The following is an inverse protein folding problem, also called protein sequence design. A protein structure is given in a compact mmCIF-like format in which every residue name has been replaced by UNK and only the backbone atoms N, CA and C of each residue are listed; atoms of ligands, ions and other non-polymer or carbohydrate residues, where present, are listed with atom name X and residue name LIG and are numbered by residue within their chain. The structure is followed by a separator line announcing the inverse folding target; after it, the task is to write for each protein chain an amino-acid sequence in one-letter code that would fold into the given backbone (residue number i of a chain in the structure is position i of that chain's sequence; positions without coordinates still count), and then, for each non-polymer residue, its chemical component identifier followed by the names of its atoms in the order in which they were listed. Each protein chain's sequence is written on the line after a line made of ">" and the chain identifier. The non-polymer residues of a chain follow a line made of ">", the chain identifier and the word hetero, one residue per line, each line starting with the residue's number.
data_IF_708156785102
#
_entry.id   IF_708156785102
#
_cell.length_a   1.000
_cell.length_b   1.000
_cell.length_c   1.000
_cell.angle_alpha   90.00
_cell.angle_beta   90.00
_cell.angle_gamma   90.00
#
_symmetry.space_group_name_H-M   'P 1'
#
loop_
_entity.id
_entity.type
_entity.pdbx_description
1 polymer ?
#
# COMPACT_ATOMS: atom_id res chain seq x y z
N UNK A 1 -9.99 4.03 24.43
CA UNK A 1 -8.60 4.26 23.53
C UNK A 1 -9.34 5.25 22.96
N UNK A 2 -8.09 5.91 22.85
CA UNK A 2 -8.05 7.45 22.24
C UNK A 2 -7.89 7.24 20.62
N UNK A 3 -7.67 8.17 20.02
CA UNK A 3 -7.48 8.00 18.45
C UNK A 3 -6.50 7.65 17.91
N UNK A 4 -4.99 8.08 18.55
CA UNK A 4 -4.07 7.36 18.37
C UNK A 4 -3.57 5.86 18.65
N UNK A 5 -4.51 5.26 19.72
CA UNK A 5 -4.45 4.02 19.66
C UNK A 5 -5.22 2.96 18.54
N UNK A 6 -6.64 3.80 18.25
CA UNK A 6 -7.06 2.84 17.61
C UNK A 6 -6.58 2.74 16.24
N UNK A 7 -5.72 4.17 16.11
CA UNK A 7 -5.23 3.91 14.55
C UNK A 7 -4.32 3.28 14.77
N UNK A 8 -3.12 3.08 15.74
CA UNK A 8 -2.21 1.98 15.65
C UNK A 8 -2.69 0.64 15.62
N UNK A 9 -4.02 0.41 15.92
CA UNK A 9 -4.04 -0.76 15.90
C UNK A 9 -4.95 -1.11 14.83
N UNK A 10 -5.40 -0.37 14.01
CA UNK A 10 -6.17 -0.32 12.81
C UNK A 10 -4.74 -0.76 11.58
N UNK A 11 -3.71 -0.28 12.12
CA UNK A 11 -2.47 -0.11 11.41
C UNK A 11 -1.85 -1.64 11.39
N UNK A 12 -1.91 -2.09 12.83
CA UNK A 12 -1.28 -3.18 12.69
C UNK A 12 -2.05 -4.69 12.36
N UNK A 13 -3.69 -4.34 12.09
CA UNK A 13 -4.45 -5.03 11.59
C UNK A 13 -4.38 -5.30 10.08
N UNK A 14 -4.36 -4.41 9.24
CA UNK A 14 -4.09 -3.82 8.07
C UNK A 14 -2.88 -4.44 7.37
N UNK A 15 -1.57 -4.32 8.14
CA UNK A 15 -0.45 -4.84 7.93
C UNK A 15 -0.59 -6.62 7.76
N UNK A 16 -0.92 -6.96 9.10
CA UNK A 16 -1.11 -8.23 9.11
C UNK A 16 -2.20 -8.83 7.72
N UNK A 17 -2.95 -8.42 7.86
CA UNK A 17 -3.57 -8.62 6.08
C UNK A 17 -3.22 -8.33 4.53
N UNK A 18 -2.21 -7.42 4.68
CA UNK A 18 -1.42 -7.54 4.13
C UNK A 18 -0.34 -8.43 3.93
N UNK A 19 0.39 -8.68 4.68
CA UNK A 19 1.17 -9.88 4.49
C UNK A 19 0.95 -11.19 3.71
N UNK A 20 -0.98 -11.77 4.68
CA UNK A 20 -1.91 -12.47 4.28
C UNK A 20 -2.24 -12.94 2.68
N UNK A 21 -2.06 -11.71 2.41
CA UNK A 21 -2.87 -11.56 0.97
C UNK A 21 -1.89 -11.34 -0.61
N UNK A 22 -0.26 -11.36 -0.02
CA UNK A 22 0.64 -11.89 -0.99
C UNK A 22 1.57 -10.71 -0.82
N UNK A 23 1.19 -9.70 0.04
CA UNK A 23 2.08 -8.21 0.41
C UNK A 23 3.59 -8.98 1.18
N UNK A 24 4.44 -8.50 1.00
CA UNK A 24 5.43 -8.07 1.86
C UNK A 24 5.96 -7.35 2.33
N UNK A 25 7.27 -7.21 3.29
CA UNK A 25 7.19 -6.24 4.77
C UNK A 25 8.34 -5.65 3.90
N UNK A 26 9.07 -5.65 2.71
CA UNK A 26 9.80 -4.64 1.48
C UNK A 26 8.87 -3.91 1.22
N UNK A 27 7.75 -4.31 0.72
CA UNK A 27 6.80 -3.56 -0.03
C UNK A 27 5.90 -2.19 0.83
N UNK A 28 5.34 -3.16 2.04
CA UNK A 28 4.88 -2.31 3.24
C UNK A 28 5.85 -1.02 3.83
N UNK A 29 7.08 -1.19 3.89
CA UNK A 29 8.16 -0.26 4.89
C UNK A 29 8.55 0.55 3.26
N UNK A 30 8.62 0.24 2.13
CA UNK A 30 9.36 1.21 0.86
C UNK A 30 8.13 1.84 0.41
N UNK A 31 7.14 1.16 0.06
CA UNK A 31 5.76 1.90 -1.21
C UNK A 31 4.77 2.22 0.24
N UNK A 32 4.00 1.24 0.80
CA UNK A 32 2.59 1.46 1.68
C UNK A 32 2.96 2.46 2.75
N UNK A 33 4.00 2.59 3.51
CA UNK A 33 4.50 3.67 4.52
C UNK A 33 4.71 4.83 3.89
N UNK A 34 5.49 4.86 3.05
CA UNK A 34 5.78 6.19 2.47
C UNK A 34 4.64 6.89 1.50
N UNK A 35 3.89 5.99 0.79
CA UNK A 35 2.61 6.56 0.51
C UNK A 35 1.43 6.56 1.39
N UNK A 36 1.38 6.23 2.09
CA UNK A 36 0.00 6.00 2.88
C UNK A 36 -0.17 6.32 4.27
N UNK A 37 1.22 5.76 4.90
CA UNK A 37 1.29 5.26 6.33
C UNK A 37 0.20 3.81 6.48
N UNK A 38 0.01 3.13 5.83
CA UNK A 38 -0.86 2.12 6.10
C UNK A 38 -1.98 2.17 6.12
N UNK A 39 -2.51 3.60 5.66
CA UNK A 39 -4.14 3.65 6.21
C UNK A 39 -5.00 3.21 4.40
N UNK A 40 -5.58 2.31 4.87
CA UNK A 40 -6.27 1.88 3.51
C UNK A 40 -7.46 2.99 2.85
N UNK A 41 -7.89 3.60 3.51
CA UNK A 41 -9.09 4.95 3.35
C UNK A 41 -8.19 6.46 2.78
N UNK A 42 -6.50 6.04 2.93
CA UNK A 42 -5.81 7.16 2.78
C UNK A 42 -6.27 7.84 1.07
N UNK A 43 -6.64 9.35 0.99
CA UNK A 43 -6.98 10.18 -0.19
C UNK A 43 -5.94 11.25 -0.39
N UNK A 44 -5.20 11.51 -1.28
CA UNK A 44 -4.67 12.63 -1.41
C UNK A 44 -5.06 13.61 -2.35
N UNK A 45 -5.08 15.01 -2.65
CA UNK A 45 -5.48 16.01 -3.35
C UNK A 45 -5.55 15.58 -4.38
N UNK A 46 -4.54 14.85 -5.62
CA UNK A 46 -4.91 14.77 -6.79
C UNK A 46 -5.67 13.17 -7.53
N UNK A 47 -6.39 12.88 -6.01
CA UNK A 47 -7.31 11.40 -6.16
C UNK A 47 -6.55 9.93 -6.15
N UNK A 48 -5.39 10.20 -5.93
CA UNK A 48 -4.68 8.87 -5.19
C UNK A 48 -5.83 8.44 -4.28
N UNK A 49 -5.77 6.94 -3.94
CA UNK A 49 -6.11 6.49 -2.81
C UNK A 49 -5.66 5.30 -2.32
N UNK A 50 -5.76 4.40 -1.72
CA UNK A 50 -5.59 3.69 -0.90
C UNK A 50 -4.30 3.20 -0.28
N UNK A 51 -3.81 2.19 -0.10
CA UNK A 51 -2.36 1.76 0.58
C UNK A 51 -1.51 2.53 -0.39
N UNK A 52 -1.49 1.85 -1.19
CA UNK A 52 -0.45 2.50 -2.41
C UNK A 52 -0.77 3.75 -3.27
N UNK A 53 -1.54 4.53 -2.83
CA UNK A 53 -1.95 5.67 -3.52
C UNK A 53 -2.01 5.67 -5.13
N UNK A 54 -3.60 4.99 -5.63
CA UNK A 54 -3.34 4.87 -6.69
C UNK A 54 -4.82 5.64 -7.28
N UNK A 55 -4.74 5.83 -8.60
CA UNK A 55 -5.81 5.73 -9.26
C UNK A 55 -6.74 5.10 -10.09
N UNK A 56 -6.11 3.23 -9.46
CA UNK A 56 -6.84 2.32 -10.29
C UNK A 56 -7.81 1.85 -8.86
N UNK A 57 -8.79 0.90 -9.47
CA UNK A 57 -9.79 0.63 -9.30
C UNK A 57 -9.51 0.47 -7.48
N UNK A 58 -8.81 -0.96 -7.32
CA UNK A 58 -8.71 -1.51 -6.69
C UNK A 58 -8.18 -0.70 -5.43
N UNK A 59 -7.93 0.63 -5.25
CA UNK A 59 -7.66 1.44 -4.64
C UNK A 59 -8.50 1.84 -3.34
N UNK A 60 -9.56 1.24 -3.72
CA UNK A 60 -10.36 1.73 -3.08
C UNK A 60 -11.60 0.51 -2.37
N UNK A 61 -10.86 -0.63 -2.59
CA UNK A 61 -11.33 -1.76 -2.52
C UNK A 61 -10.76 -2.21 -0.79
N UNK A 62 -11.49 -3.50 -0.55
CA UNK A 62 -10.63 -4.13 1.16
C UNK A 62 -9.34 -4.50 0.92
N UNK A 63 -8.85 -4.24 1.56
CA UNK A 63 -6.82 -4.40 2.38
C UNK A 63 -6.95 -5.68 1.26
N UNK A 64 -7.51 -6.86 1.29
CA UNK A 64 -7.08 -7.92 0.62
C UNK A 64 -7.21 -7.60 -1.25
N UNK A 65 -8.05 -7.07 -1.60
CA UNK A 65 -7.73 -6.75 -3.02
C UNK A 65 -7.24 -4.97 -3.24
N UNK A 66 -7.11 -4.17 -2.61
CA UNK A 66 -5.67 -3.57 -2.42
C UNK A 66 -4.27 -4.06 -2.42
N UNK A 67 -4.33 -4.90 -1.95
CA UNK A 67 -2.59 -5.83 -1.49
C UNK A 67 -2.59 -6.81 -2.91
N UNK A 68 -3.46 -7.33 -3.43
CA UNK A 68 -3.53 -7.91 -4.88
C UNK A 68 -3.17 -7.05 -5.86
N UNK A 69 -4.14 -6.10 -6.21
CA UNK A 69 -3.92 -4.98 -7.40
C UNK A 69 -2.34 -4.60 -6.94
N UNK A 70 -1.87 -3.87 -5.82
CA UNK A 70 -0.77 -3.46 -5.96
C UNK A 70 0.50 -4.62 -5.82
N UNK A 71 0.33 -5.91 -5.72
CA UNK A 71 1.50 -7.10 -6.12
C UNK A 71 1.21 -7.19 -7.90
N UNK A 72 0.04 -6.77 -8.03
CA UNK A 72 -0.26 -7.15 -9.57
C UNK A 72 -0.01 -5.87 -10.58
N UNK A 73 0.19 -4.89 -9.92
CA UNK A 73 0.86 -3.55 -10.79
C UNK A 73 2.04 -3.95 -10.53
N UNK A 74 2.69 -4.03 -9.24
CA UNK A 74 3.92 -4.49 -9.27
C UNK A 74 4.85 -5.38 -10.55
N UNK A 75 4.11 -6.08 -10.75
CA UNK A 75 4.47 -7.46 -11.58
C UNK A 75 4.48 -6.66 -12.96
N UNK A 76 3.19 -6.03 -13.19
CA UNK A 76 3.02 -5.81 -14.25
C UNK A 76 3.78 -4.62 -14.87
N UNK A 77 4.33 -3.50 -14.04
CA UNK A 77 4.61 -2.49 -14.46
C UNK A 77 5.90 -2.18 -14.43
N UNK A 78 6.52 -3.38 -13.78
CA UNK A 78 8.08 -3.56 -13.49
C UNK A 78 8.66 -4.39 -13.11
N UNK A 79 8.12 -5.84 -13.32
CA UNK A 79 8.35 -6.84 -13.44
C UNK A 79 8.64 -7.22 -12.85
N UNK A 80 8.54 -6.92 -11.25
CA UNK A 80 8.68 -7.46 -9.99
C UNK A 80 8.25 -6.39 -8.60
N UNK A 81 8.25 -7.31 -7.60
CA UNK A 81 7.75 -6.58 -6.22
C UNK A 81 9.47 -6.06 -6.12
N UNK A 82 10.49 -6.51 -6.09
CA UNK A 82 11.81 -5.72 -5.24
C UNK A 82 12.39 -4.60 -6.85
N UNK A 83 11.98 -4.69 -7.75
CA UNK A 83 12.16 -3.55 -9.21
C UNK A 83 10.89 -2.98 -9.06
N UNK A 84 10.35 -2.67 -8.51
CA UNK A 84 9.33 -1.80 -8.04
C UNK A 84 9.20 -1.32 -7.36
N UNK A 85 9.77 -1.52 -5.83
CA UNK A 85 10.60 -1.11 -4.81
C UNK A 85 12.03 -0.21 -5.60
N UNK A 86 12.52 -0.72 -6.26
CA UNK A 86 13.70 0.13 -6.48
C UNK A 86 13.39 0.99 -7.26
N UNK A 87 12.55 1.25 -7.82
CA UNK A 87 11.52 2.51 -8.79
C UNK A 87 11.40 3.22 -7.55
N UNK A 88 10.49 2.92 -6.68
CA UNK A 88 9.99 3.80 -5.80
C UNK A 88 11.37 4.55 -5.18
N UNK A 89 12.15 3.97 -4.57
CA UNK A 89 13.38 4.42 -4.15
C UNK A 89 14.20 5.16 -4.74
N UNK A 90 14.49 5.21 -6.07
CA UNK A 90 14.96 6.03 -6.98
C UNK A 90 14.24 7.09 -7.35
N UNK A 91 12.63 7.16 -7.52
CA UNK A 91 12.15 8.22 -8.08
C UNK A 91 11.34 8.85 -6.68
N UNK A 92 11.15 8.40 -5.70
CA UNK A 92 10.06 9.08 -4.89
C UNK A 92 8.35 8.85 -5.25
N UNK A 93 8.27 8.02 -6.09
CA UNK A 93 7.10 7.52 -6.68
C UNK A 93 6.64 6.35 -7.25
N UNK A 94 5.56 5.95 -7.63
CA UNK A 94 5.75 4.41 -8.30
C UNK A 94 4.15 4.27 -9.03
#
# INVERSE_FOLDING_TARGET
>A
ADAAETTQQSTDSVYDEFINNGGTKALWDNVVMPESGGDPNAVNELGYRGLGQTKESWGTGSVAEQTQGMVQYAKERYGSIDQAIEFRQSHGWW
#
